data_IF_455353807835
#
_entry.id   IF_455353807835
#
_cell.length_a   1.000
_cell.length_b   1.000
_cell.length_c   1.000
_cell.angle_alpha   90.00
_cell.angle_beta   90.00
_cell.angle_gamma   90.00
#
_symmetry.space_group_name_H-M   'P 1'
#
loop_
_entity.id
_entity.type
_entity.pdbx_description
1 polymer ?
#
# COMPACT_ATOMS: atom_id res chain seq x y z
N UNK A 1 -46.27 -5.89 -22.08
CA UNK A 1 -44.88 -6.62 -22.33
C UNK A 1 -43.90 -6.93 -21.62
N UNK A 2 -43.82 -6.52 -19.94
CA UNK A 2 -43.98 -8.08 -19.21
C UNK A 2 -42.96 -9.21 -19.77
N UNK A 3 -42.13 -9.03 -19.13
CA UNK A 3 -41.33 -10.13 -18.44
C UNK A 3 -40.42 -10.18 -17.00
N UNK A 4 -41.40 -9.89 -15.65
CA UNK A 4 -40.40 -10.25 -14.52
C UNK A 4 -39.82 -11.45 -14.88
N UNK A 5 -38.92 -11.38 -14.15
CA UNK A 5 -38.32 -12.77 -13.20
C UNK A 5 -37.15 -12.43 -12.00
N UNK A 6 -38.22 -12.33 -11.13
CA UNK A 6 -37.27 -11.91 -9.72
C UNK A 6 -36.72 -13.10 -9.86
N UNK A 7 -35.20 -13.32 -8.98
CA UNK A 7 -34.85 -14.42 -7.55
C UNK A 7 -34.13 -13.84 -6.74
N UNK A 8 -33.98 -14.30 -5.93
CA UNK A 8 -33.52 -13.18 -4.40
C UNK A 8 -32.41 -13.99 -3.93
N UNK A 9 -31.37 -13.30 -3.07
CA UNK A 9 -30.46 -13.76 -2.30
C UNK A 9 -29.84 -14.66 -2.07
N UNK A 10 -28.51 -14.18 -2.07
CA UNK A 10 -27.33 -14.85 -0.79
C UNK A 10 -26.60 -13.84 -0.47
N UNK A 11 -26.60 -13.99 0.49
CA UNK A 11 -25.14 -13.56 1.84
C UNK A 11 -23.58 -13.55 1.56
N UNK A 12 -22.91 -13.56 1.18
CA UNK A 12 -21.60 -13.13 2.27
C UNK A 12 -20.39 -12.06 2.09
N UNK A 13 -20.87 -11.58 2.97
CA UNK A 13 -19.35 -10.53 3.27
C UNK A 13 -18.82 -11.24 4.20
N UNK A 14 -17.46 -11.64 3.58
CA UNK A 14 -16.37 -12.40 4.02
C UNK A 14 -15.71 -11.37 5.33
N UNK A 15 -16.68 -11.25 6.45
CA UNK A 15 -15.87 -10.99 7.75
C UNK A 15 -14.87 -12.61 8.35
N UNK A 16 -14.00 -11.88 7.61
CA UNK A 16 -12.99 -13.31 8.55
C UNK A 16 -12.75 -12.96 10.35
N UNK A 17 -13.89 -13.36 10.82
CA UNK A 17 -13.82 -13.30 11.93
C UNK A 17 -13.27 -14.74 12.27
N UNK A 18 -11.76 -14.50 13.03
CA UNK A 18 -10.60 -15.15 13.79
C UNK A 18 -11.79 -15.88 14.75
N UNK A 19 -12.02 -17.17 14.59
CA UNK A 19 -13.11 -17.65 15.58
C UNK A 19 -11.93 -18.73 16.37
N UNK A 20 -11.20 -17.89 17.29
CA UNK A 20 -10.37 -18.78 18.24
C UNK A 20 -11.03 -19.17 19.41
N UNK A 21 -12.15 -19.89 19.65
CA UNK A 21 -12.26 -20.22 20.47
C UNK A 21 -12.99 -21.66 20.28
N UNK A 22 -12.51 -22.79 20.38
CA UNK A 22 -12.72 -24.10 20.36
C UNK A 22 -12.05 -25.31 21.04
N UNK A 23 -11.21 -25.33 21.85
CA UNK A 23 -11.16 -26.30 22.70
C UNK A 23 -12.08 -26.27 24.26
N UNK A 24 -12.40 -24.66 24.26
CA UNK A 24 -12.71 -24.69 25.36
C UNK A 24 -14.44 -25.71 25.76
N UNK A 25 -15.13 -25.46 24.95
CA UNK A 25 -16.25 -25.83 24.78
C UNK A 25 -16.37 -27.32 25.35
N UNK A 26 -15.88 -28.15 24.55
CA UNK A 26 -16.23 -29.48 24.60
C UNK A 26 -15.74 -30.16 26.45
N UNK A 27 -14.98 -29.49 26.69
CA UNK A 27 -14.59 -30.09 28.19
C UNK A 27 -15.58 -29.69 29.62
N UNK A 28 -16.17 -28.65 29.59
CA UNK A 28 -17.49 -27.95 30.33
C UNK A 28 -18.70 -28.98 29.93
N UNK A 29 -18.81 -29.77 28.77
CA UNK A 29 -19.53 -30.52 28.69
C UNK A 29 -19.82 -32.08 29.37
N UNK A 30 -18.75 -32.54 29.10
CA UNK A 30 -18.50 -33.79 29.73
C UNK A 30 -18.43 -33.89 31.44
N UNK A 31 -18.13 -32.42 31.95
CA UNK A 31 -18.19 -32.20 33.36
C UNK A 31 -19.62 -32.93 33.57
N UNK A 32 -20.43 -32.12 33.20
CA UNK A 32 -22.00 -31.88 33.65
C UNK A 32 -22.97 -33.33 33.78
N UNK A 33 -22.79 -34.40 32.81
CA UNK A 33 -23.27 -35.98 32.71
C UNK A 33 -22.95 -36.29 33.51
N UNK A 34 -21.11 -36.32 34.36
CA UNK A 34 -20.94 -37.42 35.49
C UNK A 34 -21.76 -36.99 36.48
N UNK A 35 -22.26 -35.81 36.99
CA UNK A 35 -22.58 -35.03 38.16
C UNK A 35 -23.73 -35.57 38.44
N UNK A 36 -24.73 -36.33 37.61
CA UNK A 36 -26.19 -36.66 37.55
C UNK A 36 -26.18 -37.93 37.92
N UNK A 37 -25.18 -39.10 37.73
CA UNK A 37 -25.69 -40.47 38.18
C UNK A 37 -25.27 -40.83 39.67
N UNK A 38 -24.47 -39.87 40.22
CA UNK A 38 -23.64 -40.14 41.77
C UNK A 38 -24.73 -39.96 42.79
N UNK A 39 -26.21 -39.52 42.93
CA UNK A 39 -27.00 -38.99 43.71
C UNK A 39 -27.94 -39.97 43.93
N UNK A 40 -28.43 -41.00 43.56
CA UNK A 40 -29.44 -42.29 44.06
C UNK A 40 -28.96 -43.58 44.29
N UNK A 41 -28.01 -43.69 45.11
CA UNK A 41 -27.70 -45.08 46.16
C UNK A 41 -26.83 -44.62 46.93
N UNK A 42 -26.66 -44.57 48.08
CA UNK A 42 -26.09 -45.20 49.25
C UNK A 42 -26.66 -45.59 50.61
N UNK A 43 -26.18 -47.21 50.52
CA UNK A 43 -26.27 -47.74 51.90
C UNK A 43 -24.86 -48.05 52.32
N UNK A 44 -24.41 -47.80 53.78
CA UNK A 44 -23.50 -48.07 54.56
C UNK A 44 -22.50 -49.01 54.77
N UNK A 45 -20.88 -49.27 54.32
CA UNK A 45 -20.19 -50.71 54.64
C UNK A 45 -19.09 -49.52 55.23
N UNK A 46 -17.90 -49.91 55.95
CA UNK A 46 -17.07 -49.29 56.93
C UNK A 46 -15.50 -49.04 56.10
N UNK A 47 -15.07 -47.79 56.92
CA UNK A 47 -14.06 -46.98 56.08
C UNK A 47 -13.30 -47.65 55.86
N UNK A 48 -12.98 -47.57 54.82
CA UNK A 48 -11.28 -48.24 54.01
C UNK A 48 -10.18 -47.15 54.12
N UNK A 49 -9.57 -46.58 54.84
CA UNK A 49 -8.66 -45.79 54.45
C UNK A 49 -7.80 -45.50 53.16
N UNK A 50 -8.27 -44.47 52.13
CA UNK A 50 -7.82 -44.23 50.97
C UNK A 50 -6.15 -43.78 51.12
N UNK A 51 -5.62 -44.51 50.59
CA UNK A 51 -4.00 -44.93 50.35
C UNK A 51 -3.44 -43.29 49.51
N UNK A 52 -3.45 -42.48 50.51
CA UNK A 52 -2.91 -40.85 49.92
C UNK A 52 -2.17 -40.95 48.59
N UNK A 53 -1.18 -41.61 48.66
CA UNK A 53 -0.03 -41.99 47.56
C UNK A 53 -0.64 -41.85 46.06
N UNK A 54 -1.92 -43.06 45.90
CA UNK A 54 -2.67 -43.24 44.79
C UNK A 54 -3.29 -41.73 44.28
N UNK A 55 -3.61 -41.08 44.70
CA UNK A 55 -4.58 -39.42 44.35
C UNK A 55 -3.47 -39.03 44.08
N UNK A 56 -2.47 -38.57 44.41
CA UNK A 56 -1.45 -37.55 44.23
C UNK A 56 -0.64 -38.26 43.16
N UNK A 57 -1.08 -39.20 42.32
CA UNK A 57 -0.42 -40.07 41.57
C UNK A 57 -1.43 -39.76 40.40
N UNK A 58 -2.12 -39.76 40.45
CA UNK A 58 -3.38 -39.20 39.58
C UNK A 58 -3.41 -37.99 39.28
N UNK A 59 -3.11 -36.63 40.03
CA UNK A 59 -2.80 -35.03 39.76
C UNK A 59 -1.65 -35.19 38.94
N UNK A 60 -0.62 -36.05 39.74
CA UNK A 60 0.89 -35.47 39.07
C UNK A 60 0.47 -36.41 37.28
N UNK A 61 -0.15 -36.81 36.97
CA UNK A 61 -0.22 -38.14 35.81
C UNK A 61 -1.13 -36.54 35.16
N UNK A 62 -2.21 -36.06 35.64
CA UNK A 62 -2.98 -35.33 34.87
C UNK A 62 -2.20 -33.70 34.49
N UNK A 63 -1.08 -33.34 35.35
CA UNK A 63 -0.13 -32.39 34.94
C UNK A 63 0.62 -32.64 33.88
N UNK A 64 1.19 -33.65 33.96
CA UNK A 64 2.19 -33.96 33.14
C UNK A 64 1.36 -34.23 31.73
N UNK A 65 0.42 -34.99 31.73
CA UNK A 65 -0.68 -35.30 30.55
C UNK A 65 -1.03 -33.78 29.47
N UNK A 66 -1.16 -32.26 30.60
CA UNK A 66 -1.70 -31.15 30.48
C UNK A 66 -0.44 -30.91 29.66
N UNK A 67 0.56 -30.44 30.36
CA UNK A 67 2.05 -30.25 29.60
C UNK A 67 2.42 -30.37 28.74
N UNK A 68 2.51 -31.96 28.60
CA UNK A 68 2.59 -32.46 26.80
C UNK A 68 1.83 -32.09 26.09
N UNK A 69 0.27 -32.66 26.27
CA UNK A 69 -1.05 -31.97 25.14
C UNK A 69 -0.41 -30.46 24.40
N UNK A 70 -0.36 -28.94 25.69
CA UNK A 70 -0.04 -27.57 25.49
C UNK A 70 1.06 -27.67 24.79
N UNK A 71 2.47 -28.09 24.98
CA UNK A 71 3.41 -28.00 24.67
C UNK A 71 3.18 -28.17 23.17
N UNK A 72 2.98 -29.88 22.53
CA UNK A 72 2.38 -29.99 21.23
C UNK A 72 1.69 -29.17 20.78
N UNK A 73 0.73 -29.11 21.40
CA UNK A 73 -0.60 -27.48 20.33
C UNK A 73 0.56 -26.29 20.32
N UNK A 74 1.64 -25.73 21.24
CA UNK A 74 1.99 -24.42 20.66
C UNK A 74 3.47 -24.84 19.60
N UNK A 75 3.59 -26.09 19.47
CA UNK A 75 4.38 -26.15 18.23
C UNK A 75 3.83 -26.33 17.52
N UNK A 76 2.94 -27.12 16.90
CA UNK A 76 1.65 -27.71 15.54
C UNK A 76 1.58 -25.59 15.65
N UNK A 77 0.87 -25.05 16.52
CA UNK A 77 0.70 -23.52 16.13
C UNK A 77 1.41 -22.56 15.64
N UNK A 78 2.45 -22.83 16.45
CA UNK A 78 4.06 -21.96 15.82
C UNK A 78 4.22 -22.69 14.16
N UNK A 79 4.34 -24.20 14.00
CA UNK A 79 4.22 -24.80 12.50
C UNK A 79 3.61 -24.02 11.71
N UNK A 80 2.21 -23.99 12.01
CA UNK A 80 1.39 -23.89 10.84
C UNK A 80 1.31 -22.10 10.75
N UNK A 81 1.52 -21.58 11.73
CA UNK A 81 1.92 -19.52 11.20
C UNK A 81 3.26 -19.27 10.89
N UNK A 82 4.11 -20.34 11.27
CA UNK A 82 5.50 -20.07 9.70
C UNK A 82 5.26 -20.75 8.59
N UNK A 83 4.02 -21.83 8.42
CA UNK A 83 3.71 -22.01 6.95
C UNK A 83 2.77 -20.63 6.44
N UNK A 84 2.19 -20.77 7.34
CA UNK A 84 0.80 -19.36 6.67
C UNK A 84 2.15 -18.22 6.05
N UNK A 85 3.12 -18.06 7.11
CA UNK A 85 4.14 -16.89 6.70
C UNK A 85 5.21 -17.28 5.53
N UNK A 86 5.69 -18.42 5.52
CA UNK A 86 6.39 -19.10 4.45
C UNK A 86 5.48 -18.80 3.01
N UNK A 87 4.06 -19.13 3.16
CA UNK A 87 2.97 -19.11 1.98
C UNK A 87 2.59 -18.10 1.64
N UNK A 88 2.03 -16.97 2.73
CA UNK A 88 2.06 -15.44 2.07
C UNK A 88 3.37 -15.01 1.75
N UNK A 89 4.64 -15.38 2.16
CA UNK A 89 5.89 -14.90 1.41
C UNK A 89 5.76 -15.67 0.25
N UNK A 90 5.47 -16.39 -0.14
CA UNK A 90 5.26 -17.68 -1.29
C UNK A 90 4.83 -16.99 -2.37
N UNK A 91 3.23 -16.56 -2.31
CA UNK A 91 2.29 -15.91 -3.20
C UNK A 91 3.42 -14.83 -4.23
N UNK A 92 3.19 -15.03 -5.42
CA UNK A 92 3.54 -14.19 -6.19
C UNK A 92 2.94 -12.57 -6.36
N UNK A 93 3.87 -11.86 -6.06
CA UNK A 93 3.05 -10.20 -6.13
C UNK A 93 2.68 -9.79 -7.18
N UNK A 94 1.20 -9.76 -7.74
CA UNK A 94 0.99 -10.30 -9.49
C UNK A 94 1.53 -8.74 -9.89
N UNK A 95 2.14 -8.75 -11.00
CA UNK A 95 2.52 -8.06 -12.24
C UNK A 95 1.32 -7.10 -12.72
N UNK A 96 0.85 -5.95 -13.55
CA UNK A 96 0.38 -5.58 -14.17
C UNK A 96 -0.21 -4.25 -13.55
N UNK A 97 -1.09 -3.59 -14.62
CA UNK A 97 -1.96 -2.12 -13.81
C UNK A 97 -2.52 -2.34 -12.57
N UNK A 98 -1.88 -1.17 -11.65
CA UNK A 98 -3.60 -0.78 -10.53
C UNK A 98 -3.66 0.51 -11.04
N UNK A 99 -5.15 0.62 -11.69
CA UNK A 99 -5.48 1.63 -11.60
C UNK A 99 -6.78 2.60 -10.52
N UNK A 100 -6.57 3.84 -10.29
CA UNK A 100 -7.32 4.64 -9.33
C UNK A 100 -8.32 5.82 -10.06
N UNK A 101 -8.73 5.57 -11.44
CA UNK A 101 -9.15 6.12 -12.36
C UNK A 101 -10.40 5.77 -13.57
N UNK A 102 -11.70 5.56 -13.29
CA UNK A 102 -12.56 5.17 -14.07
C UNK A 102 -12.48 5.46 -15.67
N UNK A 103 -11.50 6.71 -15.73
CA UNK A 103 -11.21 6.79 -17.15
C UNK A 103 -10.18 5.93 -18.16
N UNK A 104 -9.61 5.67 -17.05
CA UNK A 104 -8.02 4.38 -17.37
C UNK A 104 -8.55 2.66 -17.85
N UNK A 105 -8.91 2.03 -18.78
CA UNK A 105 -9.20 0.93 -18.39
C UNK A 105 -7.60 0.35 -18.54
N UNK A 106 -6.88 -0.68 -17.64
CA UNK A 106 -6.37 -1.70 -17.57
C UNK A 106 -5.34 -2.43 -18.78
N UNK A 107 -6.48 -2.70 -19.46
CA UNK A 107 -5.81 -3.55 -20.71
C UNK A 107 -5.29 -2.45 -22.13
N UNK A 108 -6.27 -1.54 -21.91
CA UNK A 108 -5.52 -0.07 -23.11
C UNK A 108 -4.54 0.35 -22.65
N UNK A 109 -4.09 0.41 -21.19
CA UNK A 109 -2.98 0.62 -20.07
C UNK A 109 -1.78 -0.05 -20.84
N UNK A 110 -1.97 -1.09 -20.67
CA UNK A 110 -0.92 -1.80 -21.12
C UNK A 110 -0.80 -2.46 -22.10
N UNK A 111 -1.51 -1.99 -23.27
CA UNK A 111 -1.03 -1.69 -24.44
C UNK A 111 -0.21 -0.64 -24.80
N UNK A 112 -0.83 0.72 -24.15
CA UNK A 112 0.03 2.02 -24.05
C UNK A 112 1.50 1.70 -24.07
N UNK A 113 1.77 1.02 -22.93
CA UNK A 113 2.80 0.52 -22.58
C UNK A 113 3.80 0.08 -23.21
N UNK A 114 3.13 -1.28 -24.18
CA UNK A 114 3.85 -1.62 -25.10
C UNK A 114 4.54 -0.98 -26.38
N UNK A 115 3.92 0.37 -26.70
CA UNK A 115 4.25 1.09 -27.48
C UNK A 115 5.48 1.89 -27.59
N UNK A 116 6.44 2.38 -28.61
CA UNK A 116 7.20 3.19 -28.62
C UNK A 116 6.57 4.80 -28.26
N UNK A 117 7.02 5.35 -27.08
CA UNK A 117 6.58 6.58 -26.35
C UNK A 117 7.41 7.77 -26.83
N UNK A 118 6.63 8.67 -26.50
CA UNK A 118 7.19 10.04 -26.39
C UNK A 118 8.01 10.60 -25.37
N UNK A 119 9.67 10.49 -25.70
CA UNK A 119 10.36 10.95 -24.31
C UNK A 119 9.83 12.47 -24.00
N UNK A 120 9.23 12.61 -23.00
CA UNK A 120 9.02 13.85 -22.18
C UNK A 120 10.04 14.94 -21.55
N UNK A 121 11.27 14.17 -21.50
CA UNK A 121 12.14 14.31 -20.34
C UNK A 121 12.86 13.23 -19.11
N UNK A 122 13.86 13.48 -18.49
CA UNK A 122 14.62 12.77 -17.93
C UNK A 122 14.75 13.46 -16.65
N UNK A 123 14.84 12.70 -15.56
CA UNK A 123 15.04 13.20 -13.59
C UNK A 123 15.85 12.25 -13.13
N UNK A 124 16.31 12.44 -12.22
CA UNK A 124 17.24 11.23 -11.50
C UNK A 124 16.34 10.49 -10.55
N UNK A 125 15.37 10.22 -10.74
CA UNK A 125 14.28 9.74 -10.57
C UNK A 125 13.50 8.74 -11.53
N UNK A 126 13.85 9.04 -13.13
CA UNK A 126 13.31 7.92 -14.07
C UNK A 126 13.04 9.05 -15.38
N UNK A 127 12.59 8.54 -16.30
CA UNK A 127 12.26 9.29 -17.56
C UNK A 127 10.57 9.39 -17.55
N UNK A 128 10.22 10.00 -18.05
CA UNK A 128 8.80 11.08 -18.89
C UNK A 128 8.81 10.75 -20.16
N UNK A 129 7.09 9.71 -20.29
CA UNK A 129 7.07 9.57 -21.55
C UNK A 129 5.52 9.90 -21.64
N UNK A 130 4.90 10.54 -22.92
CA UNK A 130 3.71 10.75 -23.47
C UNK A 130 3.45 9.71 -24.14
N UNK A 131 1.88 9.17 -23.48
CA UNK A 131 1.27 8.27 -24.06
C UNK A 131 -0.45 8.71 -24.43
N UNK A 132 -0.85 7.89 -25.71
CA UNK A 132 -2.36 8.27 -26.06
C UNK A 132 -2.77 7.07 -25.82
N UNK A 133 -4.18 6.94 -25.08
CA UNK A 133 -5.07 6.08 -24.22
C UNK A 133 -5.56 5.03 -26.06
N UNK A 134 -6.63 4.37 -26.18
CA UNK A 134 -7.25 4.19 -27.29
C UNK A 134 -8.76 4.95 -27.15
N UNK A 135 -9.19 5.43 -25.78
CA UNK A 135 -10.17 6.42 -25.63
C UNK A 135 -9.97 8.07 -26.06
N UNK A 136 -8.77 7.87 -26.76
CA UNK A 136 -8.04 9.56 -26.23
C UNK A 136 -7.50 9.87 -25.47
N UNK A 137 -7.27 9.07 -24.42
CA UNK A 137 -7.61 9.79 -23.48
C UNK A 137 -5.88 10.06 -22.83
N UNK A 138 -4.98 11.23 -23.41
CA UNK A 138 -3.50 11.33 -22.75
C UNK A 138 -2.34 11.19 -21.73
N UNK A 139 -1.84 10.31 -21.14
CA UNK A 139 -1.18 10.64 -20.47
C UNK A 139 0.27 10.68 -19.83
N UNK A 140 1.02 11.36 -19.06
CA UNK A 140 1.85 11.07 -18.80
C UNK A 140 2.55 9.88 -17.90
N UNK A 141 3.57 9.26 -18.47
CA UNK A 141 4.18 7.71 -18.06
C UNK A 141 5.27 8.19 -17.30
N UNK A 142 5.52 7.77 -15.70
CA UNK A 142 6.97 8.08 -15.37
C UNK A 142 7.20 6.58 -14.97
N UNK A 143 8.23 6.16 -15.72
CA UNK A 143 9.05 4.92 -15.04
C UNK A 143 9.84 5.62 -14.41
N UNK A 144 9.84 4.74 -13.13
CA UNK A 144 10.97 4.94 -12.06
C UNK A 144 12.84 4.00 -12.63
N UNK A 145 13.54 4.77 -11.93
CA UNK A 145 14.98 3.51 -12.39
C UNK A 145 14.78 2.83 -11.73
N UNK A 146 15.26 1.51 -12.24
CA UNK A 146 15.59 0.51 -11.77
C UNK A 146 15.93 0.67 -9.78
N UNK A 147 15.30 0.00 -9.25
CA UNK A 147 15.92 0.08 -7.74
C UNK A 147 16.89 -1.28 -8.05
N UNK A 148 18.18 -0.17 -8.14
CA UNK A 148 19.65 -0.86 -7.76
C UNK A 148 19.80 -1.38 -6.01
N UNK A 149 19.76 -2.45 -5.59
CA UNK A 149 20.17 -3.03 -4.64
C UNK A 149 20.02 -4.53 -4.49
N UNK A 150 21.11 -4.89 -5.28
CA UNK A 150 21.81 -6.28 -5.15
C UNK A 150 20.37 -7.27 -6.13
N UNK A 151 21.02 -8.59 -6.06
CA UNK A 151 20.08 -9.36 -7.15
C UNK A 151 19.47 -9.42 -7.81
N UNK A 152 18.68 -9.05 -8.92
CA UNK A 152 17.22 -9.35 -9.37
C UNK A 152 16.34 -10.27 -9.03
N UNK A 153 16.91 -11.34 -8.25
CA UNK A 153 15.90 -12.30 -8.03
C UNK A 153 15.69 -12.56 -6.49
N UNK A 154 16.46 -11.63 -5.61
CA UNK A 154 15.86 -11.63 -4.13
C UNK A 154 15.68 -10.04 -3.80
N UNK A 155 15.30 -9.08 -4.73
CA UNK A 155 14.41 -7.71 -4.19
C UNK A 155 13.48 -8.38 -3.24
N UNK A 156 13.56 -8.33 -1.81
CA UNK A 156 12.77 -8.57 -0.59
C UNK A 156 11.26 -8.13 -1.11
N UNK A 157 10.53 -9.48 -1.61
CA UNK A 157 8.98 -9.08 -1.52
C UNK A 157 8.26 -8.16 -0.07
N UNK A 158 8.75 -7.92 0.50
CA UNK A 158 8.74 -6.97 1.53
C UNK A 158 8.54 -5.24 1.13
N UNK A 159 9.76 -5.37 0.49
CA UNK A 159 10.45 -3.80 -0.16
C UNK A 159 9.20 -3.02 -1.43
N UNK A 160 8.98 -4.27 -2.06
CA UNK A 160 8.31 -4.26 -3.28
C UNK A 160 6.51 -3.91 -2.58
N UNK A 161 6.46 -4.67 -1.72
CA UNK A 161 5.14 -4.15 -0.94
C UNK A 161 5.10 -3.25 -0.12
N UNK A 162 6.12 -2.63 0.65
CA UNK A 162 6.32 -1.34 1.21
C UNK A 162 5.89 -0.01 -0.19
N UNK A 163 6.70 -0.21 -1.05
CA UNK A 163 6.55 0.89 -2.46
C UNK A 163 5.07 0.81 -2.62
N UNK A 164 4.19 -0.37 -3.16
CA UNK A 164 2.64 -0.49 -3.22
C UNK A 164 1.97 -0.05 -2.41
N UNK A 165 2.02 -0.06 -0.58
CA UNK A 165 1.47 0.66 0.21
C UNK A 165 1.80 1.92 -0.06
N UNK A 166 2.97 2.84 -0.14
CA UNK A 166 2.70 4.03 -0.42
C UNK A 166 2.36 4.62 -1.88
N UNK A 167 2.68 4.15 -2.66
CA UNK A 167 2.07 4.58 -4.26
C UNK A 167 0.71 4.34 -4.20
N UNK A 168 -0.43 3.45 -3.12
CA UNK A 168 -2.08 3.47 -3.09
C UNK A 168 -2.28 4.57 -2.07
N UNK A 169 -1.48 4.64 -0.86
CA UNK A 169 -0.79 6.19 0.08
C UNK A 169 -1.29 7.43 -1.40
N UNK A 170 -0.36 7.59 -1.76
CA UNK A 170 -0.11 8.86 -2.96
C UNK A 170 -1.14 8.59 -3.99
N UNK A 171 -1.79 7.35 -4.62
CA UNK A 171 -2.91 7.57 -4.90
C UNK A 171 -4.40 7.92 -4.20
N UNK A 172 -4.84 8.30 -2.75
CA UNK A 172 -5.08 8.89 -2.21
C UNK A 172 -5.47 10.44 -2.13
N UNK A 173 -3.83 10.81 -2.32
CA UNK A 173 -3.64 12.31 -2.73
C UNK A 173 -4.95 13.27 -4.01
N UNK A 174 -5.46 14.00 -3.29
CA UNK A 174 -6.43 14.93 -4.31
C UNK A 174 -6.44 15.96 -4.16
N UNK A 175 -6.03 16.80 -4.88
CA UNK A 175 -6.08 18.27 -4.99
C UNK A 175 -5.85 19.01 -6.18
N UNK A 176 -6.35 19.81 -6.44
CA UNK A 176 -6.59 20.77 -7.70
C UNK A 176 -4.77 20.82 -8.10
N UNK A 177 -3.95 21.49 -7.69
CA UNK A 177 -2.91 21.98 -7.39
C UNK A 177 -1.78 21.13 -6.85
N UNK A 178 -2.21 19.57 -7.49
CA UNK A 178 -1.36 18.35 -7.17
C UNK A 178 -1.32 17.67 -8.37
N UNK A 179 -0.33 16.98 -8.93
CA UNK A 179 -0.48 15.79 -9.60
C UNK A 179 -0.93 14.41 -9.25
N UNK A 180 -1.92 14.12 -9.67
CA UNK A 180 -3.38 12.94 -8.94
C UNK A 180 -2.36 11.56 -9.84
N UNK A 181 -1.82 10.64 -9.04
CA UNK A 181 -1.60 9.37 -9.44
C UNK A 181 -2.82 8.26 -9.97
N UNK A 182 -3.01 8.35 -11.17
CA UNK A 182 -4.09 7.98 -12.13
C UNK A 182 -4.09 6.12 -11.78
N UNK A 183 -2.93 5.59 -12.13
CA UNK A 183 -2.38 4.73 -11.70
C UNK A 183 -1.37 4.17 -11.79
N UNK A 184 -0.47 2.99 -11.49
CA UNK A 184 0.74 2.52 -11.38
C UNK A 184 0.74 1.51 -11.93
N UNK A 185 1.81 1.12 -12.86
CA UNK A 185 2.39 -0.21 -13.31
C UNK A 185 3.35 -0.93 -13.03
N UNK A 186 3.10 -2.14 -12.69
CA UNK A 186 4.24 -3.27 -12.03
C UNK A 186 4.80 -3.80 -12.75
N UNK A 187 6.40 -3.71 -12.99
CA UNK A 187 7.26 -4.47 -13.63
C UNK A 187 8.06 -5.49 -13.08
N UNK A 188 8.72 -5.81 -13.99
CA UNK A 188 9.39 -7.00 -13.33
C UNK A 188 10.79 -6.12 -12.31
N UNK A 189 11.61 -5.17 -12.70
CA UNK A 189 12.83 -4.54 -11.84
C UNK A 189 12.22 -2.88 -11.48
N UNK A 190 10.57 -2.43 -11.79
CA UNK A 190 10.32 -0.82 -11.94
C UNK A 190 9.13 -0.79 -11.85
N UNK A 191 8.97 0.33 -11.23
CA UNK A 191 7.59 0.75 -11.01
C UNK A 191 6.93 1.77 -12.17
N UNK A 192 6.13 1.70 -12.87
CA UNK A 192 5.81 2.90 -14.13
C UNK A 192 4.61 3.50 -13.40
N UNK A 193 4.58 5.52 -13.29
CA UNK A 193 3.79 6.00 -12.80
C UNK A 193 2.64 6.65 -13.93
N UNK A 194 1.59 6.44 -13.56
CA UNK A 194 1.06 7.25 -14.49
C UNK A 194 -0.31 8.51 -14.23
N UNK A 195 0.07 9.41 -14.71
CA UNK A 195 -0.65 10.84 -14.35
C UNK A 195 -1.53 11.19 -15.49
N UNK A 196 -2.33 12.59 -15.55
CA UNK A 196 -2.91 12.97 -16.79
C UNK A 196 -1.64 13.64 -17.37
N UNK A 197 -1.64 14.08 -18.97
CA UNK A 197 -0.76 14.61 -19.63
C UNK A 197 -0.94 16.45 -19.48
N UNK A 198 0.14 17.09 -19.99
CA UNK A 198 -0.06 18.31 -19.00
C UNK A 198 0.63 19.10 -20.37
N UNK A 199 -0.20 19.78 -20.80
CA UNK A 199 -0.09 20.47 -22.31
C UNK A 199 0.69 21.09 -22.14
N UNK A 200 0.98 22.50 -21.60
CA UNK A 200 1.71 23.10 -21.07
C UNK A 200 3.37 23.08 -21.04
N UNK A 201 3.64 21.88 -20.21
CA UNK A 201 4.93 21.29 -19.82
C UNK A 201 4.89 21.35 -18.81
N UNK A 202 6.59 21.73 -18.25
CA UNK A 202 6.71 22.09 -16.84
C UNK A 202 6.66 23.87 -17.03
N UNK A 203 6.81 24.20 -15.57
CA UNK A 203 7.42 25.67 -15.64
C UNK A 203 9.16 26.18 -16.10
N UNK A 204 9.54 25.41 -16.13
CA UNK A 204 10.84 25.58 -16.54
C UNK A 204 10.97 25.40 -18.17
N UNK A 205 10.01 24.52 -18.97
CA UNK A 205 9.20 24.56 -20.25
C UNK A 205 8.77 25.88 -20.46
N UNK A 206 7.90 26.14 -19.70
CA UNK A 206 7.09 27.75 -19.74
C UNK A 206 8.07 28.74 -19.56
N UNK A 207 9.11 28.48 -18.90
CA UNK A 207 10.05 30.21 -18.50
C UNK A 207 10.74 30.11 -19.86
N UNK A 208 11.55 28.87 -20.62
CA UNK A 208 12.07 28.78 -21.43
C UNK A 208 11.59 29.13 -22.60
N UNK A 209 10.50 29.35 -22.79
CA UNK A 209 9.81 29.36 -24.08
C UNK A 209 9.34 30.84 -24.13
N UNK A 210 9.51 31.83 -22.73
CA UNK A 210 9.32 33.41 -22.61
C UNK A 210 10.82 33.50 -22.36
N UNK A 211 11.89 33.17 -22.42
CA UNK A 211 12.99 33.29 -22.85
C UNK A 211 13.80 33.26 -24.30
N UNK A 212 12.76 32.62 -24.73
CA UNK A 212 12.75 32.26 -26.35
C UNK A 212 11.62 33.53 -27.06
N UNK A 213 11.40 34.05 -26.43
CA UNK A 213 10.21 35.03 -26.85
C UNK A 213 9.20 34.03 -27.39
N UNK A 214 9.08 32.58 -27.42
CA UNK A 214 7.75 32.01 -27.68
C UNK A 214 6.65 32.02 -27.16
N UNK A 215 6.71 32.65 -25.84
CA UNK A 215 5.35 32.53 -24.81
C UNK A 215 5.44 33.61 -24.12
N UNK A 216 4.21 34.67 -24.22
CA UNK A 216 3.96 36.14 -23.21
C UNK A 216 3.81 35.28 -22.27
N UNK A 217 4.06 34.82 -20.60
CA UNK A 217 3.44 35.02 -19.19
C UNK A 217 3.02 36.13 -18.54
N UNK A 218 2.31 36.52 -18.77
CA UNK A 218 1.98 38.25 -18.12
C UNK A 218 1.78 37.85 -16.99
N UNK A 219 1.73 38.81 -15.72
CA UNK A 219 2.12 38.87 -14.47
C UNK A 219 0.69 38.47 -13.67
N UNK A 220 -0.56 38.52 -14.44
CA UNK A 220 -1.74 37.78 -13.82
C UNK A 220 -1.67 36.12 -13.63
N UNK A 221 -0.98 35.75 -14.52
CA UNK A 221 -0.36 33.83 -14.87
C UNK A 221 0.46 33.68 -13.91
N UNK A 222 1.58 34.84 -13.92
CA UNK A 222 2.87 34.02 -12.78
C UNK A 222 1.93 34.01 -11.40
N UNK A 223 1.15 35.17 -10.74
CA UNK A 223 0.54 35.18 -9.76
C UNK A 223 -0.26 34.22 -9.34
N UNK A 224 -1.07 33.48 -9.98
CA UNK A 224 -2.34 32.60 -10.12
C UNK A 224 -1.26 31.75 -10.13
N UNK A 225 -0.19 31.01 -10.70
CA UNK A 225 0.86 29.78 -10.53
C UNK A 225 1.20 30.02 -9.24
N UNK A 226 2.14 31.05 -8.43
CA UNK A 226 2.55 31.45 -7.44
C UNK A 226 1.24 30.72 -6.29
N UNK A 227 -0.14 31.60 -6.32
CA UNK A 227 -1.04 31.06 -5.31
C UNK A 227 -1.21 29.33 -5.18
N UNK A 228 -1.17 28.79 -6.70
CA UNK A 228 -1.67 27.53 -7.17
C UNK A 228 -0.26 26.40 -6.05
N UNK A 229 0.55 26.81 -6.63
CA UNK A 229 1.57 26.20 -5.65
C UNK A 229 1.31 26.19 -4.28
N UNK A 230 1.37 27.71 -3.61
CA UNK A 230 1.17 27.67 -2.35
C UNK A 230 -0.02 26.95 -1.81
N UNK A 231 -0.99 27.08 -2.60
CA UNK A 231 -2.23 25.99 -2.20
C UNK A 231 -2.18 24.81 -2.37
N UNK A 232 -1.16 24.25 -2.76
CA UNK A 232 -0.87 22.49 -3.12
C UNK A 232 -0.10 22.39 -1.98
N UNK A 233 1.20 23.08 -1.81
CA UNK A 233 1.96 22.69 -0.55
C UNK A 233 1.09 22.55 0.52
N UNK A 234 0.19 23.78 0.92
CA UNK A 234 -0.19 24.10 2.16
C UNK A 234 -1.78 22.61 2.77
N UNK A 235 -1.85 22.13 1.20
CA UNK A 235 -2.51 21.47 1.47
C UNK A 235 -1.64 20.38 2.17
N UNK A 236 -0.70 19.70 1.27
CA UNK A 236 -0.05 18.79 1.48
C UNK A 236 0.81 19.02 3.29
N UNK A 237 0.86 20.12 3.89
CA UNK A 237 1.32 20.02 4.75
C UNK A 237 0.56 20.49 5.93
N UNK A 238 -0.52 20.82 5.74
CA UNK A 238 -1.51 21.11 6.92
C UNK A 238 -3.01 20.37 6.58
N UNK A 239 -3.02 19.35 5.80
CA UNK A 239 -4.19 19.14 5.36
C UNK A 239 -4.30 17.42 5.44
N UNK A 240 -2.91 17.23 4.86
CA UNK A 240 -2.79 15.35 4.63
C UNK A 240 -2.63 15.19 6.20
N UNK A 241 -3.13 13.90 6.56
CA UNK A 241 -2.76 13.16 7.70
C UNK A 241 -2.32 11.87 7.31
N UNK A 242 -1.04 11.58 7.74
CA UNK A 242 0.38 12.06 8.03
C UNK A 242 0.27 13.25 7.44
N UNK A 243 1.51 14.47 7.69
CA UNK A 243 1.62 15.84 7.19
C UNK A 243 3.04 14.55 5.77
N UNK A 244 2.64 15.62 4.50
CA UNK A 244 3.29 14.70 3.71
C UNK A 244 4.51 16.36 3.03
N UNK A 245 5.68 15.72 3.41
CA UNK A 245 6.40 16.98 2.36
C UNK A 245 6.75 16.52 1.28
N UNK A 246 7.32 17.81 0.73
CA UNK A 246 7.46 17.24 -1.12
C UNK A 246 8.61 16.89 -1.42
N UNK A 247 9.81 17.39 -0.69
CA UNK A 247 11.30 17.31 -1.05
C UNK A 247 11.79 17.88 -2.04
N UNK A 248 11.51 18.20 -3.01
CA UNK A 248 11.72 18.11 -4.50
C UNK A 248 10.93 19.25 -5.12
N UNK A 249 10.76 20.00 -4.56
CA UNK A 249 9.94 21.64 -5.44
C UNK A 249 10.92 22.38 -6.11
N UNK A 250 10.50 22.76 -7.09
CA UNK A 250 12.04 23.43 -8.66
C UNK A 250 10.09 23.33 -9.63
N UNK A 251 11.06 24.26 -10.47
CA UNK A 251 10.34 24.47 -11.70
C UNK A 251 9.86 23.29 -12.50
N UNK A 252 11.00 22.69 -12.47
CA UNK A 252 10.95 21.46 -13.27
C UNK A 252 9.90 20.09 -13.38
N UNK A 253 8.85 20.69 -11.61
CA UNK A 253 7.91 19.75 -10.72
C UNK A 253 6.63 20.52 -10.80
N UNK A 254 6.84 21.86 -11.59
CA UNK A 254 5.12 22.22 -11.48
C UNK A 254 4.75 22.47 -12.75
N UNK A 255 3.98 21.49 -13.04
CA UNK A 255 3.20 20.89 -14.69
C UNK A 255 2.03 21.95 -14.88
N UNK A 256 2.09 22.77 -15.95
CA UNK A 256 1.09 23.05 -15.95
C UNK A 256 0.40 22.55 -17.04
N UNK A 257 -1.35 22.47 -16.76
CA UNK A 257 -2.46 22.29 -17.54
C UNK A 257 -3.05 23.45 -18.74
N UNK A 258 -3.84 22.91 -19.47
CA UNK A 258 -3.87 23.66 -20.41
C UNK A 258 -4.19 25.57 -20.12
N UNK A 259 -4.64 25.44 -19.28
CA UNK A 259 -5.26 26.79 -18.65
C UNK A 259 -4.32 27.04 -17.41
N UNK A 260 -2.76 27.03 -17.63
CA UNK A 260 -1.89 27.49 -17.03
C UNK A 260 -1.90 27.42 -15.41
N UNK A 261 -2.96 26.11 -14.75
CA UNK A 261 -3.06 26.01 -13.44
C UNK A 261 -1.99 24.86 -13.44
N UNK A 262 -1.47 25.62 -12.60
CA UNK A 262 -0.13 24.35 -11.67
C UNK A 262 -0.24 23.36 -10.85
N UNK A 263 0.20 22.39 -11.04
CA UNK A 263 0.36 21.03 -10.29
C UNK A 263 1.65 20.42 -10.33
N UNK A 264 1.51 20.24 -8.63
CA UNK A 264 3.01 19.93 -8.47
C UNK A 264 3.18 18.65 -8.93
N UNK A 265 4.12 17.97 -9.11
CA UNK A 265 4.28 16.71 -9.36
C UNK A 265 5.76 15.99 -8.59
N UNK A 266 5.60 14.53 -8.58
CA UNK A 266 6.81 14.22 -7.38
C UNK A 266 6.04 14.49 -6.04
N UNK A 267 4.86 14.51 -5.66
CA UNK A 267 4.88 14.70 -4.35
C UNK A 267 5.13 13.60 -3.93
N UNK A 268 6.04 13.22 -2.02
CA UNK A 268 5.67 11.91 -1.54
C UNK A 268 6.51 11.55 -2.37
N UNK A 269 7.14 11.20 -3.47
CA UNK A 269 8.04 10.37 -3.92
C UNK A 269 9.44 9.81 -3.21
N UNK A 270 9.70 10.95 -2.64
CA UNK A 270 11.02 10.97 -1.90
C UNK A 270 10.95 9.80 -0.56
N UNK A 271 10.05 9.75 -0.04
CA UNK A 271 9.51 8.12 0.57
C UNK A 271 10.11 7.18 -0.61
N UNK A 272 9.68 7.14 -1.21
CA UNK A 272 9.66 5.88 -2.03
C UNK A 272 11.10 5.53 -2.58
N UNK A 273 12.03 6.86 -2.70
CA UNK A 273 13.08 6.68 -3.52
C UNK A 273 14.34 7.25 -2.65
N UNK A 274 14.72 7.01 -1.26
CA UNK A 274 15.91 7.21 -0.43
C UNK A 274 16.92 7.55 -1.10
N UNK A 275 17.57 7.71 -2.72
CA UNK A 275 18.59 8.53 -3.32
C UNK A 275 17.78 9.69 -3.72
N UNK A 276 16.61 10.48 -3.69
CA UNK A 276 16.41 11.32 -4.19
C UNK A 276 17.15 12.70 -3.30
N UNK A 277 16.71 12.07 -2.07
CA UNK A 277 17.15 13.64 -1.21
C UNK A 277 18.88 14.00 -0.99
N UNK A 278 19.12 12.97 -1.67
CA UNK A 278 20.84 13.02 -1.95
C UNK A 278 21.16 14.38 -3.12
N UNK A 279 20.73 13.68 -4.56
CA UNK A 279 20.40 15.31 -5.56
C UNK A 279 20.64 16.55 -5.12
N UNK A 280 21.68 17.13 -4.74
CA UNK A 280 21.86 18.00 -3.97
C UNK A 280 21.33 19.33 -4.94
N UNK A 281 20.21 20.01 -5.01
CA UNK A 281 19.54 20.75 -5.88
C UNK A 281 19.82 22.28 -4.56
N UNK A 282 20.02 23.37 -6.17
CA UNK A 282 20.12 24.64 -5.71
C UNK A 282 18.77 25.19 -5.07
N UNK A 283 18.18 24.36 -5.01
CA UNK A 283 16.47 24.74 -4.04
C UNK A 283 16.17 23.76 -3.00
N UNK A 284 17.32 23.09 -2.53
CA UNK A 284 17.40 22.64 -1.10
C UNK A 284 17.85 23.74 0.04
N UNK A 285 17.32 23.42 1.12
CA UNK A 285 17.16 24.06 2.49
C UNK A 285 18.54 24.41 2.70
N UNK A 286 19.00 25.18 3.47
CA UNK A 286 20.54 25.17 3.64
C UNK A 286 20.63 25.09 5.32
N UNK A 287 19.77 24.42 5.99
CA UNK A 287 19.69 23.68 7.40
C UNK A 287 19.38 21.85 6.97
N UNK A 288 18.85 21.94 5.87
CA UNK A 288 19.14 19.64 5.22
C UNK A 288 20.30 19.76 5.41
N UNK A 289 21.49 20.43 4.82
CA UNK A 289 22.89 20.29 4.96
C UNK A 289 23.65 20.31 6.23
N UNK A 290 23.34 20.98 7.07
CA UNK A 290 23.51 20.81 8.49
C UNK A 290 23.17 19.77 9.10
N UNK A 291 22.14 19.75 9.46
CA UNK A 291 21.52 18.10 9.72
C UNK A 291 21.31 16.90 9.14
N UNK A 292 22.03 16.42 9.46
CA UNK A 292 22.03 14.37 9.33
C UNK A 292 20.60 14.02 9.59
N UNK A 293 19.86 14.71 10.47
CA UNK A 293 18.45 14.58 10.58
C UNK A 293 16.92 14.86 9.92
N UNK A 294 16.98 13.66 8.81
CA UNK A 294 15.60 13.58 8.45
C UNK A 294 15.71 12.16 7.84
#
# INVERSE_FOLDING_TARGET
MDKRNSNACFNSRSSAKLTLFLPCFFCVIQCREVMTEHILTESPTPPQFPTYRNGVRRIMLGIVLGTLTGLICAIISACIVRLVIKYLNRTPILKGPVVFSSKIDPKTLQSALSKENQLLGSSPNGKYYRTVLYNGLAVALKRLEPLETGSPETQNKSVKRGIQQELETLATIRHRNLMTLRAYVREHSRFSLVYDYMTNGSLEDAMNRVRENQLQLGWEIRHHIAVGVIKGLSYLHFSCNPRILHYNLKPTNIMLDADFEPRLADCGLAKLLPNLDRAASSYTAPECFQSCRF
#
